data_IF_942331349145
#
_entry.id   IF_942331349145
#
_cell.length_a   1.000
_cell.length_b   1.000
_cell.length_c   1.000
_cell.angle_alpha   90.00
_cell.angle_beta   90.00
_cell.angle_gamma   90.00
#
_symmetry.space_group_name_H-M   'P 1'
#
loop_
_entity.id
_entity.type
_entity.pdbx_description
1 polymer ?
#
# COMPACT_ATOMS: atom_id res chain seq x y z
N UNK A 1 1.28 7.54 -14.17
CA UNK A 1 0.64 7.70 -12.94
C UNK A 1 1.96 8.64 -12.23
N UNK A 2 1.03 9.40 -11.21
CA UNK A 2 2.01 9.63 -10.55
C UNK A 2 1.30 10.50 -9.33
N UNK A 3 1.49 10.76 -8.14
CA UNK A 3 0.43 11.24 -6.84
C UNK A 3 1.11 12.08 -6.26
N UNK A 4 -0.20 13.17 -5.76
CA UNK A 4 0.70 14.37 -5.13
C UNK A 4 -0.16 14.20 -3.78
N UNK A 5 0.07 14.55 -2.65
CA UNK A 5 -0.28 14.43 -1.54
C UNK A 5 -0.28 16.13 -0.78
N UNK A 6 -1.59 16.08 -0.51
CA UNK A 6 -2.30 17.38 -0.02
C UNK A 6 -2.41 17.55 1.16
N UNK A 7 -2.18 18.46 2.28
CA UNK A 7 -2.40 18.37 4.04
C UNK A 7 -4.32 18.31 4.09
N UNK A 8 -4.29 17.98 4.95
CA UNK A 8 -5.49 18.03 5.39
C UNK A 8 -5.16 18.55 6.44
N UNK A 9 -6.11 19.37 7.74
CA UNK A 9 -6.80 20.12 8.51
C UNK A 9 -7.78 19.86 9.81
N UNK A 10 -8.06 18.56 9.76
CA UNK A 10 -9.25 18.14 10.21
C UNK A 10 -9.44 18.88 11.65
N UNK A 11 -10.66 19.74 12.04
CA UNK A 11 -11.50 20.15 13.52
C UNK A 11 -11.35 18.74 14.21
N UNK A 12 -11.76 19.16 15.58
CA UNK A 12 -11.23 17.76 16.59
C UNK A 12 -12.20 16.73 16.40
N UNK A 13 -13.83 17.18 15.84
CA UNK A 13 -14.64 16.09 15.56
C UNK A 13 -14.22 15.27 13.96
N UNK A 14 -13.83 16.03 13.38
CA UNK A 14 -13.42 15.29 11.92
C UNK A 14 -12.11 14.46 12.58
N UNK A 15 -11.16 15.12 13.04
CA UNK A 15 -9.97 13.84 13.54
C UNK A 15 -10.71 12.16 14.75
N UNK A 16 -11.63 12.45 15.42
CA UNK A 16 -12.33 11.35 15.84
C UNK A 16 -12.97 10.77 14.90
N UNK A 17 -13.89 11.41 13.41
CA UNK A 17 -14.23 10.41 12.49
C UNK A 17 -13.17 9.47 11.93
N UNK A 18 -12.17 10.02 11.84
CA UNK A 18 -10.57 9.65 10.96
C UNK A 18 -10.58 8.62 11.72
N UNK A 19 -10.28 8.57 13.31
CA UNK A 19 -9.79 7.52 13.72
C UNK A 19 -10.82 6.79 13.82
N UNK A 20 -11.92 6.45 14.05
CA UNK A 20 -12.96 5.60 14.03
C UNK A 20 -12.90 4.44 12.51
N UNK A 21 -12.41 5.15 11.53
CA UNK A 21 -12.41 4.83 9.99
C UNK A 21 -11.32 4.09 10.29
N UNK A 22 -9.94 4.22 10.93
CA UNK A 22 -8.54 3.72 10.83
C UNK A 22 -8.74 2.42 11.54
N UNK A 23 -9.42 2.58 12.97
CA UNK A 23 -10.02 1.75 13.88
C UNK A 23 -10.83 0.51 13.37
N UNK A 24 -11.90 0.80 12.60
CA UNK A 24 -12.54 -0.10 11.99
C UNK A 24 -11.52 -0.82 10.80
N UNK A 25 -10.69 -0.49 9.99
CA UNK A 25 -9.89 -1.26 9.25
C UNK A 25 -9.11 -1.91 9.97
N UNK A 26 -8.49 -1.37 10.96
CA UNK A 26 -7.53 -2.24 11.64
C UNK A 26 -8.04 -3.34 12.13
N UNK A 27 -9.40 -3.39 12.65
CA UNK A 27 -10.25 -4.61 13.20
C UNK A 27 -10.36 -5.72 11.97
N UNK A 28 -11.12 -5.15 10.88
CA UNK A 28 -11.32 -5.77 9.08
C UNK A 28 -10.13 -6.72 9.08
N UNK A 29 -8.57 -6.10 9.14
CA UNK A 29 -7.64 -6.69 8.64
C UNK A 29 -7.09 -7.60 9.65
N UNK A 30 -7.28 -7.64 11.58
CA UNK A 30 -7.02 -8.55 11.63
C UNK A 30 -8.01 -9.67 11.75
N UNK A 31 -9.24 -9.39 11.72
CA UNK A 31 -10.53 -10.87 11.40
C UNK A 31 -10.30 -11.08 10.31
N UNK A 32 -9.57 -10.47 9.05
CA UNK A 32 -9.19 -11.37 7.59
C UNK A 32 -7.99 -11.77 8.05
N UNK A 33 -6.96 -11.26 8.59
CA UNK A 33 -5.48 -12.05 9.55
C UNK A 33 -5.89 -13.30 9.88
N UNK A 34 -6.52 -13.42 10.95
CA UNK A 34 -7.43 -14.65 11.48
C UNK A 34 -7.79 -15.69 10.94
N UNK A 35 -8.61 -14.87 9.78
CA UNK A 35 -9.35 -16.18 8.90
C UNK A 35 -8.18 -16.89 8.26
N UNK A 36 -7.33 -16.12 7.50
CA UNK A 36 -6.32 -16.61 6.79
C UNK A 36 -5.21 -17.43 7.32
N UNK A 37 -4.60 -17.18 8.48
CA UNK A 37 -3.93 -17.86 9.43
C UNK A 37 -4.66 -19.43 9.77
N UNK A 38 -6.10 -19.55 9.91
CA UNK A 38 -7.02 -20.61 10.60
C UNK A 38 -6.89 -21.43 8.57
N UNK A 39 -7.33 -20.60 7.68
CA UNK A 39 -7.36 -21.26 6.37
C UNK A 39 -5.85 -22.23 6.23
N UNK A 40 -4.53 -21.09 6.54
CA UNK A 40 -3.42 -21.80 6.25
C UNK A 40 -2.86 -22.91 6.92
N UNK A 41 -3.61 -22.65 8.44
CA UNK A 41 -3.46 -24.28 9.05
C UNK A 41 -3.54 -25.50 8.43
N UNK A 42 -4.94 -25.33 8.18
CA UNK A 42 -5.88 -26.54 7.27
C UNK A 42 -5.17 -27.12 6.48
N UNK A 43 -4.68 -26.15 5.28
CA UNK A 43 -4.20 -26.78 4.39
C UNK A 43 -2.40 -27.13 4.46
N UNK A 44 -1.89 -26.61 5.72
CA UNK A 44 -0.83 -27.71 5.84
C UNK A 44 -1.03 -28.81 6.30
N UNK A 45 -2.24 -29.32 6.75
CA UNK A 45 -2.44 -31.02 7.14
C UNK A 45 -2.77 -31.66 5.86
N UNK A 46 -3.23 -30.56 4.61
CA UNK A 46 -3.96 -31.35 2.96
C UNK A 46 -2.09 -32.26 3.00
N UNK A 47 -2.63 -33.79 2.87
CA UNK A 47 -1.57 -34.52 2.14
C UNK A 47 -1.61 -34.30 0.28
N UNK A 48 -2.88 -33.97 -0.11
CA UNK A 48 -2.90 -33.95 -1.50
C UNK A 48 -1.81 -32.43 -1.96
N UNK A 49 -2.27 -31.85 -1.15
CA UNK A 49 -1.61 -30.36 -1.15
C UNK A 49 -0.49 -30.93 -0.78
N UNK A 50 0.43 -31.03 -0.21
CA UNK A 50 1.75 -31.43 0.38
C UNK A 50 2.38 -31.87 -0.60
N UNK A 51 1.61 -33.11 -1.46
CA UNK A 51 2.32 -33.98 -2.99
C UNK A 51 2.21 -33.15 -3.75
N UNK A 52 1.16 -32.42 -4.19
CA UNK A 52 1.26 -31.68 -5.06
C UNK A 52 2.53 -30.53 -5.44
N UNK A 53 2.57 -29.88 -3.92
CA UNK A 53 3.25 -29.14 -3.73
C UNK A 53 4.94 -29.23 -3.71
N UNK A 54 5.02 -30.92 -3.48
CA UNK A 54 6.17 -31.43 -3.87
C UNK A 54 6.59 -31.41 -5.29
N UNK A 55 5.36 -32.13 -5.85
CA UNK A 55 5.78 -32.33 -7.56
C UNK A 55 6.22 -31.05 -8.15
N UNK A 56 5.60 -30.02 -7.84
CA UNK A 56 5.48 -28.62 -8.79
C UNK A 56 6.97 -28.17 -8.40
N UNK A 57 7.49 -28.18 -6.97
CA UNK A 57 9.00 -27.45 -6.56
C UNK A 57 9.86 -28.49 -7.29
N UNK A 58 9.66 -30.15 -7.31
CA UNK A 58 10.82 -30.83 -8.24
C UNK A 58 11.09 -30.93 -9.60
N UNK A 59 9.67 -30.61 -10.00
CA UNK A 59 9.84 -29.90 -11.55
C UNK A 59 9.97 -27.95 -11.59
N UNK A 60 9.89 -27.42 -10.94
CA UNK A 60 10.61 -25.71 -10.87
C UNK A 60 11.79 -26.07 -11.05
N UNK A 61 12.56 -27.04 -9.89
CA UNK A 61 14.57 -27.34 -9.88
C UNK A 61 14.72 -27.96 -11.38
N UNK A 62 13.80 -28.61 -11.73
CA UNK A 62 14.32 -29.43 -13.50
C UNK A 62 14.50 -28.65 -14.27
N UNK A 63 13.48 -27.34 -14.18
CA UNK A 63 13.36 -26.66 -15.06
C UNK A 63 14.03 -25.52 -14.61
N UNK A 64 14.44 -25.08 -13.57
CA UNK A 64 15.80 -24.13 -13.18
C UNK A 64 16.68 -24.33 -14.06
N UNK A 65 17.36 -25.96 -14.36
CA UNK A 65 18.49 -26.23 -14.99
C UNK A 65 18.59 -26.22 -16.55
N UNK A 66 17.33 -26.01 -17.09
CA UNK A 66 17.42 -25.56 -18.73
C UNK A 66 17.75 -24.08 -19.44
N UNK A 67 18.19 -24.64 -20.14
CA UNK A 67 18.24 -22.88 -21.04
C UNK A 67 17.02 -22.56 -21.39
N UNK A 68 15.98 -23.04 -22.06
CA UNK A 68 15.34 -23.40 -22.83
C UNK A 68 13.59 -24.03 -22.65
N UNK A 69 12.88 -23.75 -21.87
CA UNK A 69 11.33 -24.10 -21.63
C UNK A 69 10.64 -25.29 -22.98
N UNK A 70 10.65 -26.35 -23.08
CA UNK A 70 9.76 -26.74 -23.77
C UNK A 70 8.50 -26.25 -23.98
N UNK A 71 7.11 -26.37 -24.68
CA UNK A 71 5.60 -26.26 -24.41
C UNK A 71 4.98 -27.24 -23.96
N UNK A 72 5.67 -27.97 -23.75
CA UNK A 72 5.12 -29.08 -22.60
C UNK A 72 6.00 -29.02 -21.01
N UNK A 73 7.11 -28.77 -21.13
CA UNK A 73 7.08 -28.64 -19.48
C UNK A 73 6.44 -27.21 -19.10
N UNK A 74 6.27 -26.53 -20.00
CA UNK A 74 5.20 -25.31 -19.84
C UNK A 74 4.13 -25.15 -19.19
N UNK A 75 3.42 -26.30 -19.93
CA UNK A 75 2.09 -26.59 -19.58
C UNK A 75 1.78 -27.54 -18.58
N UNK A 76 2.68 -28.53 -18.13
CA UNK A 76 2.59 -29.12 -17.05
C UNK A 76 2.88 -28.66 -15.91
N UNK A 77 3.81 -27.49 -16.16
CA UNK A 77 3.95 -26.77 -14.65
C UNK A 77 2.94 -25.67 -14.43
N UNK A 78 2.18 -25.36 -15.72
CA UNK A 78 0.88 -24.41 -15.29
C UNK A 78 -0.18 -25.41 -14.69
N UNK A 79 -0.19 -26.19 -14.85
CA UNK A 79 -1.32 -27.57 -15.05
C UNK A 79 -1.64 -27.94 -13.03
N UNK A 80 -0.26 -28.24 -13.05
CA UNK A 80 0.20 -28.70 -11.52
C UNK A 80 -0.20 -27.23 -10.55
N UNK A 81 -0.16 -26.02 -11.03
CA UNK A 81 0.11 -24.17 -10.71
C UNK A 81 -1.34 -24.00 -10.55
N UNK A 82 -2.48 -24.91 -11.82
CA UNK A 82 -4.06 -24.83 -11.50
C UNK A 82 -4.64 -25.43 -10.47
N UNK A 83 -4.03 -26.82 -10.42
CA UNK A 83 -4.52 -27.90 -9.24
C UNK A 83 -3.89 -27.25 -7.70
N UNK A 84 -3.14 -26.50 -7.53
CA UNK A 84 -2.65 -26.05 -6.17
C UNK A 84 -3.23 -25.10 -6.05
N UNK A 85 -3.57 -24.26 -6.67
CA UNK A 85 -4.51 -22.89 -6.99
C UNK A 85 -5.89 -23.26 -6.85
N UNK A 86 -6.41 -24.31 -6.97
CA UNK A 86 -7.42 -24.92 -6.88
C UNK A 86 -8.14 -25.50 -5.26
N UNK A 87 -6.85 -26.14 -4.78
CA UNK A 87 -6.59 -26.80 -3.62
C UNK A 87 -7.13 -25.35 -2.31
N UNK A 88 -5.81 -24.57 -2.61
CA UNK A 88 -6.27 -23.20 -1.94
C UNK A 88 -7.30 -22.73 -2.06
N UNK A 89 -8.15 -22.09 -2.90
CA UNK A 89 -9.52 -22.39 -3.01
C UNK A 89 -10.30 -22.70 -2.12
N UNK A 90 -10.61 -23.47 -2.47
CA UNK A 90 -11.11 -24.92 -1.78
C UNK A 90 -11.06 -24.37 -0.18
N UNK A 91 -9.91 -24.47 0.42
CA UNK A 91 -9.49 -24.08 2.53
C UNK A 91 -9.78 -22.75 2.14
N UNK A 92 -10.47 -21.93 1.12
CA UNK A 92 -10.82 -20.51 1.48
C UNK A 92 -9.56 -19.05 1.28
N UNK A 93 -8.31 -19.60 0.62
CA UNK A 93 -7.33 -19.42 0.49
C UNK A 93 -6.85 -18.67 -1.00
N UNK A 94 -7.84 -17.56 -1.26
CA UNK A 94 -7.27 -16.96 -2.88
C UNK A 94 -8.06 -15.29 -2.92
N UNK A 95 -7.65 -14.45 -3.17
CA UNK A 95 -8.50 -13.57 -3.36
C UNK A 95 -9.71 -13.04 -3.12
N UNK A 96 -10.38 -13.68 -4.11
CA UNK A 96 -11.88 -13.91 -4.03
C UNK A 96 -12.65 -14.35 -2.74
N UNK A 97 -12.25 -15.50 -2.27
CA UNK A 97 -12.14 -16.01 -0.86
C UNK A 97 -12.28 -14.41 0.18
N UNK A 98 -11.07 -14.11 0.64
CA UNK A 98 -10.79 -13.16 1.45
C UNK A 98 -11.43 -11.87 1.45
N UNK A 99 -11.69 -11.35 0.13
CA UNK A 99 -12.88 -10.35 0.06
C UNK A 99 -14.01 -10.82 -0.23
N UNK A 100 -15.28 -12.19 -0.37
CA UNK A 100 -16.02 -12.27 0.78
C UNK A 100 -16.00 -12.09 2.08
N UNK A 101 -15.41 -13.07 2.08
CA UNK A 101 -15.43 -12.39 3.95
C UNK A 101 -15.41 -11.47 4.56
N UNK A 102 -14.65 -10.24 3.97
CA UNK A 102 -14.30 -9.56 4.44
C UNK A 102 -15.64 -8.42 3.94
N UNK A 103 -16.08 -8.81 3.05
CA UNK A 103 -17.19 -8.20 2.51
C UNK A 103 -18.87 -8.33 3.61
N UNK A 104 -18.62 -9.69 4.20
CA UNK A 104 -19.34 -10.01 4.89
C UNK A 104 -19.16 -9.07 6.31
N UNK A 105 -17.97 -9.05 6.83
CA UNK A 105 -17.90 -8.70 8.29
C UNK A 105 -17.53 -7.13 8.17
N UNK A 106 -17.33 -6.16 6.85
CA UNK A 106 -17.14 -4.93 6.88
C UNK A 106 -18.84 -4.14 6.67
N UNK A 107 -20.14 -5.41 6.15
CA UNK A 107 -21.52 -4.56 6.52
C UNK A 107 -21.67 -3.73 7.89
N UNK A 108 -21.01 -4.23 8.89
CA UNK A 108 -21.02 -3.05 10.19
C UNK A 108 -20.40 -2.24 10.43
N UNK A 109 -19.79 -1.80 9.49
CA UNK A 109 -18.74 -0.26 9.20
C UNK A 109 -19.31 0.23 8.14
N UNK A 110 -19.98 -0.09 7.50
CA UNK A 110 -20.73 0.26 6.13
C UNK A 110 -20.85 1.86 6.20
N UNK A 111 -21.42 2.30 7.55
CA UNK A 111 -21.14 4.09 7.61
C UNK A 111 -20.04 4.39 7.86
N UNK A 112 -18.77 3.70 7.59
CA UNK A 112 -17.02 4.44 7.95
C UNK A 112 -16.73 4.03 6.92
N UNK A 113 -16.51 2.72 6.49
CA UNK A 113 -15.97 2.47 5.54
C UNK A 113 -16.45 1.91 3.79
N UNK A 114 -16.25 2.44 2.79
CA UNK A 114 -16.66 2.14 1.68
C UNK A 114 -16.64 0.74 1.19
N UNK A 115 -17.36 -0.41 0.39
CA UNK A 115 -16.98 -1.24 0.05
C UNK A 115 -16.06 -1.49 -0.83
N UNK A 116 -14.91 -0.42 -1.76
CA UNK A 116 -13.79 -0.67 -2.55
C UNK A 116 -13.17 -0.37 -1.53
N UNK A 117 -13.12 0.10 0.01
CA UNK A 117 -11.71 0.17 1.09
C UNK A 117 -12.03 -1.14 2.05
N UNK A 118 -13.09 -1.91 2.14
CA UNK A 118 -12.59 -3.29 2.63
C UNK A 118 -12.37 -4.40 1.76
N UNK A 119 -12.28 -3.91 0.52
CA UNK A 119 -11.70 -5.01 -0.41
C UNK A 119 -10.33 -4.41 -0.61
N UNK A 120 -9.51 -3.46 -0.68
CA UNK A 120 -8.60 -3.27 -0.53
C UNK A 120 -8.04 -3.75 0.37
N UNK A 121 -7.96 -3.35 1.85
CA UNK A 121 -7.54 -4.43 2.65
C UNK A 121 -7.62 -5.77 2.83
N UNK A 122 -8.30 -6.60 1.91
CA UNK A 122 -8.65 -7.68 1.99
C UNK A 122 -7.79 -8.62 0.77
N UNK A 123 -7.12 -7.77 -0.25
CA UNK A 123 -5.85 -7.31 -1.01
C UNK A 123 -4.76 -7.24 -0.49
N UNK A 124 -4.82 -6.65 0.32
CA UNK A 124 -3.40 -6.35 1.62
C UNK A 124 -3.10 -7.52 2.34
N UNK A 125 -4.23 -8.07 2.57
CA UNK A 125 -3.97 -9.62 3.41
C UNK A 125 -3.19 -10.45 2.01
N UNK A 126 -4.04 -10.88 1.38
CA UNK A 126 -4.00 -11.46 0.54
C UNK A 126 -2.44 -11.21 -0.03
N UNK A 127 -2.09 -9.94 -0.27
CA UNK A 127 -0.34 -10.10 -0.54
C UNK A 127 0.19 -10.52 0.38
N UNK A 128 0.24 -10.36 1.39
CA UNK A 128 0.89 -11.31 2.59
C UNK A 128 0.52 -12.38 2.80
N UNK A 129 -0.61 -13.28 2.10
CA UNK A 129 -0.46 -14.69 1.68
C UNK A 129 0.37 -14.77 1.27
N UNK A 130 0.70 -14.65 0.03
CA UNK A 130 1.19 -14.77 -1.15
C UNK A 130 2.82 -14.78 -0.47
N UNK A 131 2.88 -13.82 0.12
CA UNK A 131 4.23 -13.68 0.54
C UNK A 131 4.63 -14.99 1.41
N UNK A 132 4.03 -15.57 2.49
CA UNK A 132 3.74 -16.90 2.82
C UNK A 132 3.91 -17.93 2.74
N UNK A 133 3.49 -18.13 1.36
CA UNK A 133 3.08 -19.64 0.57
C UNK A 133 4.15 -19.49 -0.01
N UNK A 134 4.63 -18.42 -1.37
CA UNK A 134 5.37 -18.50 -2.34
C UNK A 134 6.47 -17.42 -2.21
N UNK A 135 6.49 -17.09 -1.09
CA UNK A 135 7.87 -15.86 -0.91
C UNK A 135 8.31 -15.97 0.60
N UNK A 136 9.25 -15.33 0.96
CA UNK A 136 9.98 -15.24 2.40
C UNK A 136 9.30 -14.83 3.38
N UNK A 137 8.20 -15.18 2.80
CA UNK A 137 7.11 -14.43 4.52
C UNK A 137 7.06 -15.67 5.65
N UNK A 138 7.60 -15.32 6.57
CA UNK A 138 7.33 -16.05 7.76
C UNK A 138 5.75 -16.40 8.11
N UNK A 139 5.46 -15.51 8.88
CA UNK A 139 3.68 -15.45 8.98
C UNK A 139 3.40 -14.14 8.56
N UNK A 140 1.86 -14.35 8.50
CA UNK A 140 1.14 -13.16 8.63
C UNK A 140 0.66 -12.54 10.46
N UNK A 141 1.14 -11.42 10.24
CA UNK A 141 0.93 -11.06 10.70
C UNK A 141 -0.31 -9.64 11.51
N UNK A 142 -0.59 -9.84 13.14
CA UNK A 142 -1.92 -8.81 13.19
C UNK A 142 -1.07 -7.46 13.12
N UNK A 143 -1.97 -6.44 12.75
CA UNK A 143 -1.46 -5.11 12.82
C UNK A 143 -2.47 -4.67 14.34
N UNK A 144 -1.59 -3.42 14.96
CA UNK A 144 -2.10 -2.31 15.83
C UNK A 144 -2.79 -1.39 15.06
N UNK A 145 -3.48 -0.36 15.31
CA UNK A 145 -4.06 0.63 14.99
C UNK A 145 -3.27 1.35 14.76
N UNK A 146 -2.11 1.63 15.66
CA UNK A 146 -0.93 2.89 15.13
C UNK A 146 -0.30 2.55 13.88
N UNK A 147 -0.51 1.02 13.36
CA UNK A 147 0.54 0.55 12.17
C UNK A 147 -0.38 0.68 11.07
N UNK A 148 -1.19 1.44 11.15
CA UNK A 148 -2.24 1.84 9.97
C UNK A 148 -1.80 3.23 9.15
N UNK A 149 -1.10 3.60 8.66
CA UNK A 149 -0.92 4.87 7.87
C UNK A 149 -1.72 5.37 6.52
N UNK A 150 -2.51 4.51 5.91
CA UNK A 150 -3.14 4.70 5.14
C UNK A 150 -4.54 4.13 4.68
N UNK A 151 -5.38 4.18 4.43
CA UNK A 151 -6.78 3.84 4.03
C UNK A 151 -7.06 4.28 2.87
N UNK A 152 -7.03 3.25 1.48
CA UNK A 152 -6.65 3.02 0.14
C UNK A 152 -8.15 3.23 -0.42
N UNK A 153 -8.48 3.96 -1.68
CA UNK A 153 -9.65 3.32 -2.42
C UNK A 153 -8.73 2.59 -4.16
N UNK A 154 -10.21 2.33 -4.64
CA UNK A 154 -9.71 2.11 -6.28
C UNK A 154 -10.24 2.83 -7.16
N UNK A 155 -11.16 3.92 -6.89
CA UNK A 155 -11.60 4.88 -8.10
C UNK A 155 -12.12 5.70 -6.71
N UNK A 156 -12.26 7.29 -8.17
CA UNK A 156 -12.56 8.26 -7.24
C UNK A 156 -14.49 8.48 -7.27
N UNK A 157 -15.04 7.12 -7.61
CA UNK A 157 -16.41 7.75 -7.71
C UNK A 157 -16.65 6.88 -6.20
N UNK A 158 -15.86 6.02 -5.36
CA UNK A 158 -15.99 5.49 -4.19
C UNK A 158 -15.15 5.87 -2.86
N UNK A 159 -15.75 5.67 -2.18
CA UNK A 159 -15.02 5.91 -0.75
C UNK A 159 -14.72 7.06 -0.68
N UNK A 160 -13.35 7.48 -0.35
CA UNK A 160 -12.84 8.96 -0.57
C UNK A 160 -12.64 9.35 -2.09
N UNK A 161 -13.31 10.37 -2.41
CA UNK A 161 -13.34 11.07 -3.54
C UNK A 161 -12.86 12.40 -3.41
N UNK A 162 -11.95 12.75 -4.17
CA UNK A 162 -11.01 14.17 -4.41
C UNK A 162 -11.97 14.76 -5.63
N UNK A 163 -12.27 16.10 -5.23
CA UNK A 163 -12.74 17.32 -5.68
C UNK A 163 -11.61 18.36 -6.16
N UNK A 164 -11.21 18.30 -7.29
CA UNK A 164 -10.22 19.06 -7.82
C UNK A 164 -10.65 20.46 -7.93
N UNK A 165 -11.81 21.01 -7.88
CA UNK A 165 -12.56 22.54 -7.98
C UNK A 165 -12.97 23.03 -6.37
N UNK A 166 -13.46 21.83 -5.64
CA UNK A 166 -13.50 22.19 -4.30
C UNK A 166 -12.48 22.36 -3.52
N UNK A 167 -11.24 21.46 -3.87
CA UNK A 167 -10.63 21.18 -3.25
C UNK A 167 -10.55 20.83 -1.74
N UNK A 168 -11.47 19.59 -1.90
CA UNK A 168 -11.73 18.94 -0.53
C UNK A 168 -12.09 17.24 -1.03
N UNK A 169 -11.93 16.60 -0.04
CA UNK A 169 -12.24 14.87 0.14
C UNK A 169 -13.72 14.64 0.74
N UNK A 170 -14.43 14.09 -0.07
CA UNK A 170 -15.84 13.43 0.25
C UNK A 170 -15.30 12.30 0.90
N UNK A 171 -15.90 11.66 2.22
CA UNK A 171 -15.45 10.39 2.80
C UNK A 171 -16.63 9.49 3.38
N UNK A 172 -17.70 9.07 3.10
CA UNK A 172 -18.68 8.57 3.55
C UNK A 172 -19.03 9.30 4.69
N UNK A 173 -20.28 10.46 4.22
CA UNK A 173 -20.49 11.62 5.17
C UNK A 173 -19.29 12.23 5.62
N UNK A 174 -18.24 12.43 5.36
CA UNK A 174 -16.94 12.88 6.05
C UNK A 174 -16.76 14.27 4.31
N UNK A 175 -16.49 15.56 4.80
CA UNK A 175 -16.12 16.04 3.93
C UNK A 175 -14.98 17.29 4.61
N UNK A 176 -13.82 16.39 3.72
CA UNK A 176 -12.05 17.19 4.44
C UNK A 176 -11.66 18.20 3.27
N UNK A 177 -11.34 19.16 3.79
CA UNK A 177 -10.40 20.00 3.20
C UNK A 177 -9.34 19.80 2.66
N UNK A 178 -8.73 20.20 1.12
CA UNK A 178 -7.60 19.81 1.15
C UNK A 178 -6.46 21.52 1.48
N UNK A 179 -5.66 21.25 1.61
CA UNK A 179 -4.57 22.97 1.44
C UNK A 179 -3.69 22.95 0.40
N UNK A 180 -2.96 23.08 0.14
CA UNK A 180 -2.07 23.70 -0.80
C UNK A 180 -0.30 24.14 -0.28
N UNK A 181 0.13 23.51 -0.64
CA UNK A 181 1.92 23.59 -0.37
C UNK A 181 1.63 25.44 -0.28
N UNK A 182 2.46 25.78 0.72
CA UNK A 182 3.14 27.22 0.92
C UNK A 182 3.81 27.81 0.26
N UNK A 183 5.01 26.76 -0.30
CA UNK A 183 5.85 27.46 -1.41
C UNK A 183 5.47 27.70 -2.39
N UNK A 184 5.58 28.66 -3.29
CA UNK A 184 5.51 28.92 -4.43
C UNK A 184 5.34 27.81 -6.04
N UNK A 185 6.87 27.27 -5.54
CA UNK A 185 7.13 26.37 -6.28
C UNK A 185 6.75 25.02 -6.29
N UNK A 186 6.33 24.69 -5.04
CA UNK A 186 5.71 22.93 -4.68
C UNK A 186 4.00 23.50 -4.75
N UNK A 187 3.50 24.70 -4.67
CA UNK A 187 2.14 24.82 -5.02
C UNK A 187 2.41 25.29 -6.56
N UNK A 188 2.81 25.37 -7.31
CA UNK A 188 2.66 25.80 -8.81
C UNK A 188 2.74 24.12 -8.90
N UNK A 189 3.74 23.45 -8.99
CA UNK A 189 3.55 22.09 -9.31
C UNK A 189 2.30 20.96 -9.01
N UNK A 190 1.79 21.54 -8.15
CA UNK A 190 0.79 20.94 -7.32
C UNK A 190 -0.53 21.15 -8.15
N UNK A 191 -0.75 22.18 -8.67
CA UNK A 191 -2.02 23.30 -9.57
C UNK A 191 -1.55 22.65 -10.96
N UNK A 192 -0.22 22.51 -11.21
CA UNK A 192 -0.04 21.68 -12.77
C UNK A 192 -0.66 20.62 -12.54
N UNK A 193 -0.15 19.53 -11.54
CA UNK A 193 -0.60 18.03 -11.79
C UNK A 193 -2.09 17.62 -11.62
N UNK A 194 -2.77 18.78 -10.47
CA UNK A 194 -4.32 18.70 -10.34
C UNK A 194 -4.81 18.92 -11.84
N UNK A 195 -4.72 19.40 -12.55
CA UNK A 195 -5.39 19.61 -14.02
C UNK A 195 -5.63 17.88 -15.01
N UNK A 196 -4.51 16.68 -14.15
CA UNK A 196 -4.72 15.33 -14.59
C UNK A 196 -6.20 15.19 -14.43
N UNK A 197 -6.21 13.51 -14.74
CA UNK A 197 -7.24 12.97 -14.26
C UNK A 197 -6.95 12.07 -13.14
N UNK A 198 -8.07 12.40 -12.28
CA UNK A 198 -7.97 11.57 -10.52
C UNK A 198 -7.95 10.27 -10.97
N UNK A 199 -7.44 9.43 -10.07
CA UNK A 199 -7.91 7.73 -10.76
C UNK A 199 -8.60 7.44 -9.49
N UNK A 200 -7.98 7.50 -8.22
CA UNK A 200 -8.30 7.78 -6.76
C UNK A 200 -7.65 8.13 -5.94
N UNK A 201 -8.51 8.49 -5.04
CA UNK A 201 -7.75 9.12 -3.06
C UNK A 201 -7.74 8.07 -2.76
N UNK A 202 -6.40 8.41 -1.55
CA UNK A 202 -5.93 7.68 -0.33
C UNK A 202 -5.79 8.89 0.87
N UNK A 203 -6.92 8.35 2.03
CA UNK A 203 -6.25 9.11 3.19
C UNK A 203 -5.20 8.68 4.60
N UNK A 204 -4.15 9.60 4.16
CA UNK A 204 -3.12 9.01 5.05
C UNK A 204 -2.74 9.53 6.57
N UNK A 205 -2.13 8.84 7.19
CA UNK A 205 -1.79 9.51 8.41
C UNK A 205 -0.48 9.71 8.98
N UNK A 206 -0.04 10.31 9.24
CA UNK A 206 1.98 9.99 9.36
C UNK A 206 2.02 10.80 11.11
N UNK A 207 2.42 10.30 12.37
CA UNK A 207 3.13 10.28 13.30
C UNK A 207 3.66 11.64 12.99
N UNK A 208 4.08 12.54 14.17
CA UNK A 208 5.25 13.27 14.45
C UNK A 208 4.95 13.62 15.37
N UNK A 209 6.28 14.40 15.63
CA UNK A 209 6.52 14.85 17.32
C UNK A 209 5.30 15.65 17.77
N UNK A 210 5.06 16.41 16.87
CA UNK A 210 3.59 17.18 17.02
C UNK A 210 2.46 16.81 17.48
N UNK A 211 2.71 15.32 16.95
CA UNK A 211 1.39 14.49 17.17
C UNK A 211 1.08 14.08 15.40
N UNK A 212 -0.31 13.70 15.24
CA UNK A 212 -1.18 13.02 14.20
C UNK A 212 -0.68 14.32 12.74
N UNK A 213 -0.58 14.18 11.95
CA UNK A 213 -1.18 14.66 10.79
C UNK A 213 -1.59 13.98 9.36
N UNK A 214 -2.71 14.39 8.87
CA UNK A 214 -3.60 13.96 7.81
C UNK A 214 -3.10 14.29 6.66
N UNK A 215 -3.62 13.52 5.60
CA UNK A 215 -2.97 14.04 3.85
C UNK A 215 -3.93 13.28 2.80
N UNK A 216 -4.55 13.91 2.38
CA UNK A 216 -4.93 12.89 1.04
C UNK A 216 -3.92 12.80 -0.10
N UNK A 217 -3.54 11.59 -0.46
CA UNK A 217 -2.80 11.34 -1.40
C UNK A 217 -3.86 11.17 -2.97
N UNK A 218 -3.22 11.75 -3.82
CA UNK A 218 -4.47 11.93 -4.95
C UNK A 218 -3.46 10.86 -6.46
N UNK A 219 -3.72 10.49 -6.10
CA UNK A 219 -3.44 9.56 -7.54
C UNK A 219 -3.67 9.77 -9.07
N UNK A 220 -3.06 10.40 -9.74
CA UNK A 220 -3.45 10.90 -10.88
C UNK A 220 -2.58 9.86 -12.05
N UNK A 221 -3.74 9.50 -13.30
CA UNK A 221 -3.22 9.21 -14.41
C UNK A 221 -2.00 9.38 -14.62
N UNK A 222 -1.70 10.73 -15.38
CA UNK A 222 -0.64 11.49 -16.25
C UNK A 222 0.47 11.29 -15.30
N UNK A 223 1.58 11.47 -16.17
CA UNK A 223 2.97 11.63 -15.65
C UNK A 223 3.05 12.91 -14.84
N UNK A 224 4.07 12.81 -14.02
CA UNK A 224 4.77 14.03 -13.14
C UNK A 224 4.95 15.22 -13.91
N UNK A 225 4.45 16.33 -14.10
CA UNK A 225 5.17 17.49 -14.73
C UNK A 225 6.88 17.64 -14.25
N UNK A 226 7.05 18.14 -15.68
CA UNK A 226 8.58 18.55 -15.14
C UNK A 226 8.80 19.42 -14.37
N UNK A 227 10.01 19.01 -13.66
CA UNK A 227 10.22 19.96 -12.78
C UNK A 227 10.65 21.41 -12.90
N UNK A 228 10.24 22.50 -12.51
CA UNK A 228 11.06 23.49 -13.20
C UNK A 228 12.18 24.12 -13.03
N UNK A 229 13.01 23.49 -11.79
CA UNK A 229 14.22 23.67 -11.24
C UNK A 229 15.38 23.51 -12.18
N UNK A 230 16.10 24.26 -12.31
CA UNK A 230 16.90 23.36 -13.43
C UNK A 230 18.05 22.89 -12.46
N UNK A 231 18.22 21.23 -13.06
CA UNK A 231 19.26 20.58 -12.48
C UNK A 231 20.53 21.58 -12.30
N UNK A 232 21.05 21.54 -11.09
CA UNK A 232 22.73 21.72 -11.31
C UNK A 232 23.59 20.99 -12.19
N UNK A 233 24.35 21.38 -13.03
CA UNK A 233 25.40 20.59 -13.24
C UNK A 233 26.50 19.95 -12.47
N UNK A 234 26.67 21.00 -11.62
CA UNK A 234 28.06 20.27 -10.54
C UNK A 234 27.35 19.22 -9.59
N UNK A 235 28.71 18.56 -9.11
CA UNK A 235 28.57 17.12 -8.47
C UNK A 235 28.93 17.29 -6.71
N UNK A 236 28.05 17.09 -6.13
CA UNK A 236 28.29 17.27 -4.47
C UNK A 236 28.50 16.27 -4.26
N UNK A 237 29.93 15.70 -3.63
CA UNK A 237 30.00 14.62 -2.47
C UNK A 237 29.32 15.29 -0.90
N UNK A 238 28.38 13.92 -0.23
CA UNK A 238 28.60 14.47 1.40
C UNK A 238 28.40 12.87 1.68
N UNK A 239 29.79 13.14 2.86
CA UNK A 239 30.36 12.20 3.62
C UNK A 239 29.00 12.42 5.12
N UNK A 240 28.37 11.48 5.28
CA UNK A 240 27.66 11.87 6.43
C UNK A 240 28.50 10.73 7.80
N UNK A 241 29.33 11.52 8.49
CA UNK A 241 30.46 10.65 9.18
C UNK A 241 29.30 10.79 10.72
N UNK A 242 29.76 10.05 11.74
CA UNK A 242 29.16 10.10 12.81
C UNK A 242 29.22 11.41 13.45
N UNK A 243 30.07 12.10 14.05
CA UNK A 243 30.44 13.05 14.43
C UNK A 243 30.08 14.45 13.76
N UNK A 244 30.64 14.40 12.39
CA UNK A 244 31.04 15.14 11.38
C UNK A 244 30.31 14.72 9.88
N UNK A 245 29.67 15.84 9.30
CA UNK A 245 29.28 15.96 8.15
C UNK A 245 30.33 16.85 7.06
N UNK A 246 30.56 15.84 6.10
CA UNK A 246 31.42 16.38 5.22
C UNK A 246 30.60 16.97 3.87
N UNK A 247 30.90 18.08 3.13
CA UNK A 247 30.12 18.24 2.06
C UNK A 247 31.29 18.71 1.12
N UNK A 248 31.66 18.17 -0.06
CA UNK A 248 32.39 18.48 -1.12
C UNK A 248 32.20 18.62 -2.12
N UNK A 249 31.84 20.04 -3.37
CA UNK A 249 31.69 20.46 -4.26
C UNK A 249 32.95 20.89 -4.87
N UNK A 250 32.93 20.72 -6.02
CA UNK A 250 33.87 21.54 -6.96
C UNK A 250 34.44 22.81 -6.66
N UNK A 251 33.76 23.68 -5.80
CA UNK A 251 33.94 24.62 -5.48
C UNK A 251 34.10 25.48 -3.76
N UNK A 252 33.48 24.40 -3.10
CA UNK A 252 33.32 24.52 -1.58
C UNK A 252 33.85 23.16 -0.67
N UNK A 253 34.50 23.25 0.12
CA UNK A 253 34.26 22.04 1.55
C UNK A 253 34.12 22.42 2.42
N UNK A 254 32.73 22.00 3.05
CA UNK A 254 31.78 22.38 4.64
C UNK A 254 32.34 20.80 5.14
N UNK A 255 32.96 21.72 6.46
CA UNK A 255 32.66 20.76 7.72
C UNK A 255 31.36 21.00 8.55
N UNK A 256 30.75 20.14 8.87
CA UNK A 256 29.76 20.65 10.08
C UNK A 256 29.93 19.46 11.01
N UNK A 257 29.97 19.81 12.52
CA UNK A 257 29.45 18.73 13.72
C UNK A 257 28.20 18.76 14.12
N UNK A 258 27.82 17.11 13.82
CA UNK A 258 26.57 16.93 14.12
C UNK A 258 26.59 17.09 15.81
N UNK A 259 27.14 16.99 16.39
CA UNK A 259 26.60 17.26 18.00
C UNK A 259 28.29 18.09 18.39
N UNK A 260 28.22 19.19 18.97
CA UNK A 260 29.03 19.68 19.29
C UNK A 260 29.43 19.13 21.18
N UNK A 261 30.52 19.40 21.72
CA UNK A 261 30.21 18.60 23.21
C UNK A 261 30.32 19.65 24.00
#
# INVERSE_FOLDING_TARGET
MHTVQLLLKPSKYERYEIDRRFRALAHLHNVCVKYARKCMVRLQYDKDYAALRQQYMELSKKLSKKEELSKEDKAEKKALSAQLAERRSAYGLSKSALECYLKVCGKQFSKLLSSQQVQTEADRVWCGVEKCLFGNGKALRFKRFMDFDTIGGKSNKNGACFDSEAMMVSWVGLSLKCFLPKSASSRSYVEESLKGTVCYCNIKQKMFSSGWRYYAEIILKEDAPARKRPIGTSTMGIDPGVSTVAGVSETACVLEELAPK
#
